data_IF_924638778282
#
_entry.id   IF_924638778282
#
_cell.length_a   1.000
_cell.length_b   1.000
_cell.length_c   1.000
_cell.angle_alpha   90.00
_cell.angle_beta   90.00
_cell.angle_gamma   90.00
#
_symmetry.space_group_name_H-M   'P 1'
#
loop_
_entity.id
_entity.type
_entity.pdbx_description
1 polymer ?
#
# COMPACT_ATOMS: atom_id res chain seq x y z
N UNK A 1 -16.42 -8.19 6.65
CA UNK A 1 -15.52 -9.10 6.35
C UNK A 1 -15.31 -9.61 4.79
N UNK A 2 -14.30 -10.16 4.35
CA UNK A 2 -14.07 -10.52 2.96
C UNK A 2 -14.52 -12.25 2.86
N UNK A 3 -14.71 -12.44 1.30
CA UNK A 3 -15.53 -14.24 1.31
C UNK A 3 -14.19 -15.16 2.21
N UNK A 4 -13.30 -14.99 1.96
CA UNK A 4 -12.04 -15.49 3.09
C UNK A 4 -11.99 -15.81 4.02
N UNK A 5 -12.31 -14.76 4.37
CA UNK A 5 -12.70 -14.78 6.03
C UNK A 5 -14.09 -15.19 6.43
N UNK A 6 -14.84 -14.65 6.05
CA UNK A 6 -16.36 -15.48 5.83
C UNK A 6 -16.26 -16.89 6.21
N UNK A 7 -15.63 -17.69 4.99
CA UNK A 7 -15.10 -19.36 4.92
C UNK A 7 -14.49 -19.66 5.87
N UNK A 8 -13.34 -19.02 6.53
CA UNK A 8 -12.21 -19.11 7.84
C UNK A 8 -13.33 -19.23 8.81
N UNK A 9 -13.81 -18.06 9.28
CA UNK A 9 -14.57 -17.90 11.10
C UNK A 9 -15.61 -18.99 10.37
N UNK A 10 -16.37 -19.56 9.40
CA UNK A 10 -17.50 -19.97 9.24
C UNK A 10 -19.22 -19.51 9.69
N UNK A 11 -18.85 -17.96 9.22
CA UNK A 11 -19.98 -17.05 9.12
C UNK A 11 -19.77 -15.95 7.72
N UNK A 12 -21.38 -15.52 8.20
CA UNK A 12 -21.19 -15.09 6.70
C UNK A 12 -21.45 -13.07 7.42
N UNK A 13 -21.02 -11.90 6.50
CA UNK A 13 -20.89 -10.59 7.42
C UNK A 13 -22.30 -10.15 7.69
N UNK A 14 -23.54 -10.51 6.81
CA UNK A 14 -24.72 -9.73 7.41
C UNK A 14 -25.00 -10.46 8.00
N UNK A 15 -24.56 -12.05 7.98
CA UNK A 15 -25.59 -12.44 9.84
C UNK A 15 -24.87 -11.57 10.79
N UNK A 16 -23.77 -10.96 11.25
CA UNK A 16 -23.17 -10.71 12.09
C UNK A 16 -22.86 -9.01 12.02
N UNK A 17 -23.61 -8.23 11.46
CA UNK A 17 -23.29 -7.04 11.51
C UNK A 17 -24.26 -6.20 12.57
N UNK A 18 -23.17 -5.55 13.14
CA UNK A 18 -23.96 -4.77 14.41
C UNK A 18 -23.39 -5.86 15.91
N UNK A 19 -22.83 -6.79 15.87
CA UNK A 19 -22.70 -8.47 16.59
C UNK A 19 -21.18 -7.53 17.45
N UNK A 20 -21.09 -8.07 18.69
CA UNK A 20 -19.86 -7.84 19.15
C UNK A 20 -18.85 -8.75 18.80
N UNK A 21 -17.67 -8.10 18.57
CA UNK A 21 -16.71 -9.35 17.96
C UNK A 21 -16.22 -10.44 18.71
N UNK A 22 -16.57 -10.76 20.18
CA UNK A 22 -16.30 -11.58 20.75
C UNK A 22 -16.98 -12.58 20.50
N UNK A 23 -18.58 -12.07 19.75
CA UNK A 23 -19.36 -13.17 19.28
C UNK A 23 -18.69 -13.84 17.96
N UNK A 24 -17.66 -13.37 17.31
CA UNK A 24 -17.34 -13.82 15.95
C UNK A 24 -16.37 -14.09 15.83
N UNK A 25 -15.24 -13.75 16.73
CA UNK A 25 -13.43 -14.23 17.04
C UNK A 25 -13.29 -14.97 18.34
N UNK A 26 -13.24 -16.41 18.18
CA UNK A 26 -12.61 -16.82 19.00
C UNK A 26 -10.81 -17.43 19.12
N UNK A 27 -10.30 -17.06 19.94
CA UNK A 27 -8.69 -17.13 20.16
C UNK A 27 -8.42 -18.31 21.04
N UNK A 28 -8.05 -19.10 21.14
CA UNK A 28 -6.93 -19.86 22.06
C UNK A 28 -5.31 -20.15 21.84
N UNK A 29 -4.75 -20.45 22.78
CA UNK A 29 -3.35 -19.99 22.53
C UNK A 29 -2.99 -21.91 21.92
N UNK A 30 -1.21 -22.09 22.12
CA UNK A 30 -1.32 -23.53 22.27
C UNK A 30 -1.12 -24.54 22.86
N UNK A 31 -1.45 -24.03 24.15
CA UNK A 31 -1.99 -24.85 25.53
C UNK A 31 -3.37 -24.87 25.56
N UNK A 32 -4.56 -24.60 24.59
CA UNK A 32 -5.97 -24.86 24.61
C UNK A 32 -6.78 -23.74 25.60
N UNK A 33 -6.29 -23.07 25.83
CA UNK A 33 -6.50 -21.66 26.96
C UNK A 33 -7.09 -20.60 25.94
N UNK A 34 -8.12 -20.25 26.59
CA UNK A 34 -8.80 -19.09 25.77
C UNK A 34 -8.03 -17.73 25.58
N UNK A 35 -7.59 -17.47 24.87
CA UNK A 35 -6.50 -15.69 24.62
C UNK A 35 -8.15 -14.50 24.77
N UNK A 36 -8.01 -13.49 25.60
CA UNK A 36 -8.76 -12.03 25.39
C UNK A 36 -8.40 -11.52 23.74
N UNK A 37 -9.82 -11.52 23.40
CA UNK A 37 -9.60 -11.06 21.89
C UNK A 37 -9.05 -9.75 21.48
N UNK A 38 -8.10 -10.04 20.97
CA UNK A 38 -7.16 -8.75 20.53
C UNK A 38 -7.45 -8.13 19.75
N UNK A 39 -8.64 -7.78 19.24
CA UNK A 39 -9.72 -6.81 18.51
C UNK A 39 -9.83 -5.66 19.53
N UNK A 40 -10.61 -6.23 20.93
CA UNK A 40 -11.03 -5.85 22.28
C UNK A 40 -10.10 -5.28 22.34
N UNK A 41 -8.89 -5.73 22.88
CA UNK A 41 -7.49 -5.07 23.22
C UNK A 41 -6.79 -3.78 22.57
N UNK A 42 -7.18 -3.95 21.49
CA UNK A 42 -6.99 -2.79 20.34
C UNK A 42 -7.83 -1.47 20.44
N UNK A 43 -9.21 -1.84 20.43
CA UNK A 43 -10.28 -0.78 20.84
C UNK A 43 -10.21 -0.76 22.13
N UNK A 44 -9.71 -1.16 23.19
CA UNK A 44 -9.15 -0.59 24.61
C UNK A 44 -7.92 0.57 24.31
N UNK A 45 -7.00 0.12 23.83
CA UNK A 45 -5.91 0.92 23.84
C UNK A 45 -5.52 1.44 23.17
N UNK A 46 -6.20 1.43 21.70
CA UNK A 46 -5.45 2.40 20.58
C UNK A 46 -4.32 1.99 19.77
N UNK A 47 -3.58 1.02 20.30
CA UNK A 47 -2.85 0.25 19.47
C UNK A 47 -2.31 -0.91 19.35
N UNK A 48 -2.09 -0.64 17.91
CA UNK A 48 -2.08 -2.12 16.93
C UNK A 48 -1.57 -3.47 17.79
N UNK A 49 -1.96 -5.02 17.81
CA UNK A 49 -1.58 -5.64 18.11
C UNK A 49 -1.95 -6.93 17.05
N UNK A 50 -0.37 -7.79 17.36
CA UNK A 50 0.18 -8.89 16.52
C UNK A 50 0.32 -10.05 17.22
N UNK A 51 -0.15 -11.21 16.76
CA UNK A 51 0.08 -12.73 17.61
C UNK A 51 0.64 -13.80 16.71
N UNK A 52 1.50 -14.52 16.14
CA UNK A 52 1.85 -15.32 15.62
C UNK A 52 1.40 -16.71 15.43
N UNK A 53 0.94 -17.16 16.73
CA UNK A 53 0.76 -18.20 17.77
C UNK A 53 -0.63 -18.11 17.98
N UNK A 54 -1.77 -18.17 17.35
CA UNK A 54 -3.20 -18.29 18.11
C UNK A 54 -3.76 -18.87 16.97
N UNK A 55 -4.98 -20.22 17.74
CA UNK A 55 -5.48 -21.23 16.76
C UNK A 55 -7.35 -20.31 16.87
N UNK A 56 -7.33 -19.67 15.57
CA UNK A 56 -8.98 -19.68 15.61
C UNK A 56 -10.09 -21.04 15.25
N UNK A 57 -11.11 -20.36 16.62
CA UNK A 57 -12.36 -21.36 16.76
C UNK A 57 -13.17 -21.31 15.92
N UNK A 58 -13.79 -21.36 14.33
CA UNK A 58 -14.51 -20.95 13.29
C UNK A 58 -15.95 -21.67 14.42
N UNK A 59 -17.01 -21.27 13.51
CA UNK A 59 -18.57 -21.70 13.66
C UNK A 59 -18.78 -23.15 13.88
N UNK A 60 -18.28 -23.83 12.90
CA UNK A 60 -18.45 -24.88 12.77
C UNK A 60 -17.40 -26.10 13.66
N UNK A 61 -17.18 -25.38 14.68
CA UNK A 61 -16.24 -25.71 15.87
C UNK A 61 -14.79 -26.69 15.14
N UNK A 62 -14.02 -26.24 13.66
CA UNK A 62 -13.08 -26.50 13.72
C UNK A 62 -11.82 -25.46 13.79
N UNK A 63 -10.37 -25.91 14.07
CA UNK A 63 -9.57 -24.92 14.69
C UNK A 63 -8.29 -24.80 13.88
N UNK A 64 -8.07 -23.27 13.54
CA UNK A 64 -7.44 -22.84 12.41
C UNK A 64 -5.88 -22.11 13.45
N UNK A 65 -4.74 -22.81 13.15
CA UNK A 65 -3.55 -22.48 13.28
C UNK A 65 -3.49 -20.48 12.65
N UNK A 66 -3.00 -19.88 12.75
CA UNK A 66 -3.29 -18.52 12.64
C UNK A 66 -2.36 -17.16 12.94
N UNK A 67 -2.07 -16.71 11.93
CA UNK A 67 -1.24 -15.53 12.31
C UNK A 67 -2.59 -14.42 12.05
N UNK A 68 -2.69 -13.80 13.84
CA UNK A 68 -3.40 -12.96 13.78
C UNK A 68 -3.00 -11.11 13.69
N UNK A 69 -3.49 -10.57 13.54
CA UNK A 69 -3.04 -9.00 13.39
C UNK A 69 -4.43 -7.83 13.55
N UNK A 70 -4.34 -6.68 14.31
CA UNK A 70 -5.35 -5.90 14.73
C UNK A 70 -4.36 -4.73 14.45
N UNK A 71 -5.40 -3.82 14.18
CA UNK A 71 -4.69 -2.08 13.99
C UNK A 71 -5.60 -1.51 14.02
N UNK A 72 -5.70 -0.31 15.03
CA UNK A 72 -6.94 0.67 15.47
C UNK A 72 -7.26 1.68 13.77
N UNK A 73 -8.69 1.56 14.01
CA UNK A 73 -9.28 2.98 13.11
C UNK A 73 -9.35 3.64 13.39
N UNK A 74 -8.96 4.92 13.48
CA UNK A 74 -9.24 6.24 13.63
C UNK A 74 -10.00 7.31 12.80
N UNK A 75 -11.15 7.75 13.00
CA UNK A 75 -11.97 9.16 12.70
C UNK A 75 -11.41 10.40 13.12
N UNK A 76 -12.02 11.26 12.35
CA UNK A 76 -12.17 12.47 12.36
C UNK A 76 -11.71 12.71 13.93
N UNK A 77 -10.59 13.92 14.72
CA UNK A 77 -10.39 14.20 15.76
C UNK A 77 -9.60 12.93 16.39
N UNK A 78 -9.10 12.17 15.54
CA UNK A 78 -8.38 11.18 16.34
C UNK A 78 -9.16 10.09 17.22
N UNK A 79 -10.40 10.20 16.86
CA UNK A 79 -11.27 9.38 17.76
C UNK A 79 -11.02 7.90 17.36
N UNK A 80 -10.54 6.44 18.17
CA UNK A 80 -11.00 5.57 17.33
C UNK A 80 -12.62 5.05 17.32
N UNK A 81 -12.53 4.74 15.79
CA UNK A 81 -13.83 4.03 15.16
C UNK A 81 -14.18 2.91 14.90
N UNK A 82 -12.83 2.15 15.05
CA UNK A 82 -12.88 0.58 14.73
C UNK A 82 -11.29 -0.13 14.44
N UNK A 83 -11.37 -1.58 14.03
CA UNK A 83 -10.40 -2.00 13.72
C UNK A 83 -10.11 -2.67 12.15
N UNK A 84 -8.47 -2.83 12.16
CA UNK A 84 -8.42 -3.38 10.71
C UNK A 84 -7.66 -4.67 10.85
N UNK A 85 -8.48 -5.70 10.92
CA UNK A 85 -8.20 -7.00 11.52
C UNK A 85 -7.41 -8.18 9.62
N UNK A 86 -6.51 -8.73 10.42
CA UNK A 86 -5.84 -9.82 9.28
C UNK A 86 -5.53 -11.09 9.67
N UNK A 87 -6.08 -11.90 8.96
CA UNK A 87 -5.75 -13.08 9.44
C UNK A 87 -5.34 -13.84 8.28
N UNK A 88 -4.14 -14.98 8.84
CA UNK A 88 -3.50 -16.06 7.49
C UNK A 88 -3.60 -17.04 8.48
N UNK A 89 -3.64 -18.22 7.73
CA UNK A 89 -3.85 -19.69 8.04
C UNK A 89 -2.22 -20.16 7.81
N UNK A 90 -1.73 -20.82 8.54
CA UNK A 90 -0.50 -21.51 8.68
C UNK A 90 -0.68 -23.18 8.25
N UNK A 91 -1.11 -22.69 7.09
CA UNK A 91 -1.19 -24.27 6.40
C UNK A 91 0.48 -24.83 6.31
N UNK A 92 0.34 -26.26 6.43
CA UNK A 92 1.63 -27.13 6.14
C UNK A 92 2.19 -27.42 5.07
N UNK A 93 2.93 -26.65 4.76
CA UNK A 93 4.24 -26.64 4.09
C UNK A 93 5.34 -26.50 4.40
N UNK A 94 5.50 -28.30 5.00
CA UNK A 94 6.29 -29.00 4.97
C UNK A 94 7.63 -29.07 3.82
N UNK A 95 8.54 -27.72 3.94
CA UNK A 95 9.83 -27.85 3.61
C UNK A 95 10.41 -26.60 3.26
N UNK A 96 11.79 -26.17 3.99
CA UNK A 96 12.04 -25.19 4.05
C UNK A 96 12.08 -24.10 5.04
N UNK A 97 12.53 -24.94 6.60
CA UNK A 97 11.90 -23.91 7.78
C UNK A 97 13.38 -22.83 8.22
N UNK A 98 13.99 -22.27 7.17
CA UNK A 98 14.54 -21.31 7.57
C UNK A 98 14.70 -19.93 6.56
N UNK A 99 14.03 -20.03 5.49
CA UNK A 99 13.91 -19.12 4.45
C UNK A 99 12.74 -18.52 4.67
N UNK A 100 11.52 -18.84 5.38
CA UNK A 100 10.07 -18.27 5.55
C UNK A 100 10.05 -17.47 6.50
N UNK A 101 11.09 -17.52 7.67
CA UNK A 101 10.49 -16.38 8.69
C UNK A 101 10.90 -15.19 8.73
N UNK A 102 12.00 -14.84 7.92
CA UNK A 102 12.21 -13.57 7.13
C UNK A 102 11.41 -12.78 6.58
N UNK A 103 10.69 -13.45 5.88
CA UNK A 103 9.47 -12.81 4.51
C UNK A 103 8.55 -12.84 5.24
N UNK A 104 8.41 -13.53 6.20
CA UNK A 104 6.68 -13.24 6.94
C UNK A 104 6.63 -12.05 7.84
N UNK A 105 8.18 -11.91 8.82
CA UNK A 105 8.43 -10.72 9.05
C UNK A 105 8.39 -9.19 8.34
N UNK A 106 9.03 -9.06 6.88
CA UNK A 106 8.52 -8.14 6.36
C UNK A 106 7.74 -8.14 5.60
N UNK A 107 6.76 -9.40 4.98
CA UNK A 107 5.47 -9.57 4.93
C UNK A 107 4.72 -8.85 5.99
N UNK A 108 4.75 -8.89 7.48
CA UNK A 108 4.16 -8.21 8.22
C UNK A 108 4.38 -6.96 8.62
N UNK A 109 5.41 -6.50 8.03
CA UNK A 109 6.09 -5.01 8.88
C UNK A 109 5.32 -4.13 7.39
N UNK A 110 5.03 -4.72 6.13
CA UNK A 110 4.63 -3.81 5.01
C UNK A 110 3.09 -3.77 5.19
N UNK A 111 2.61 -4.83 5.43
CA UNK A 111 0.80 -4.82 6.09
C UNK A 111 1.16 -3.84 7.20
N UNK A 112 1.62 -3.95 7.92
CA UNK A 112 1.84 -2.63 9.08
C UNK A 112 1.48 -1.64 8.40
N UNK A 113 2.37 -1.06 7.45
CA UNK A 113 2.43 0.10 6.98
C UNK A 113 1.18 0.25 6.46
N UNK A 114 0.98 -0.68 5.56
CA UNK A 114 -0.44 -0.18 5.05
C UNK A 114 -1.40 0.03 5.37
N UNK A 115 -1.90 -0.62 6.64
CA UNK A 115 -2.70 -0.45 7.30
C UNK A 115 -2.72 0.53 8.27
N UNK A 116 -1.64 1.65 8.81
CA UNK A 116 -1.13 2.64 9.08
C UNK A 116 -1.61 3.93 8.48
N UNK A 117 -1.20 3.33 6.62
CA UNK A 117 -2.05 3.94 5.59
C UNK A 117 -3.18 4.04 5.33
N UNK A 118 -4.10 2.85 5.58
CA UNK A 118 -5.14 2.83 5.75
C UNK A 118 -5.92 3.66 6.92
N UNK A 119 -5.69 3.42 7.91
CA UNK A 119 -6.27 4.01 9.17
C UNK A 119 -6.37 6.14 8.87
N UNK A 120 -5.36 6.06 8.47
CA UNK A 120 -4.82 8.05 7.98
C UNK A 120 -6.22 8.12 6.82
N UNK A 121 -6.27 6.98 6.10
CA UNK A 121 -7.42 7.34 4.74
C UNK A 121 -9.12 7.56 5.50
N UNK A 122 -9.22 6.72 6.55
CA UNK A 122 -10.30 6.54 7.54
C UNK A 122 -10.99 7.52 7.47
N UNK A 123 -10.16 8.80 8.19
CA UNK A 123 -10.49 10.17 8.32
C UNK A 123 -11.29 10.98 7.46
N UNK A 124 -11.47 10.37 6.42
CA UNK A 124 -12.59 11.25 5.31
C UNK A 124 -14.06 10.56 4.97
N UNK A 125 -14.25 9.52 5.30
CA UNK A 125 -15.27 8.83 5.47
C UNK A 125 -16.75 9.18 5.93
N UNK A 126 -15.76 9.88 7.00
CA UNK A 126 -17.37 10.09 8.47
C UNK A 126 -17.94 11.58 8.14
N UNK A 127 -17.64 12.17 6.84
CA UNK A 127 -18.05 13.76 6.55
C UNK A 127 -18.58 13.47 4.69
N UNK A 128 -19.86 13.96 4.52
CA UNK A 128 -20.03 14.65 3.12
C UNK A 128 -20.36 13.50 1.86
N UNK A 129 -21.47 13.91 1.34
CA UNK A 129 -22.17 13.35 -0.24
C UNK A 129 -21.52 13.28 -1.45
N UNK A 130 -21.13 12.70 -2.26
CA UNK A 130 -20.65 13.01 -3.58
C UNK A 130 -19.30 12.88 -4.21
N UNK A 131 -18.58 13.60 -3.59
CA UNK A 131 -17.44 12.91 -3.91
C UNK A 131 -16.25 12.21 -2.83
N UNK A 132 -16.99 11.70 -1.94
CA UNK A 132 -15.80 10.52 -1.09
C UNK A 132 -16.21 9.28 -1.66
N UNK A 133 -16.84 9.35 -2.68
CA UNK A 133 -16.63 7.74 -3.52
C UNK A 133 -15.13 7.62 -4.57
N UNK A 134 -15.62 8.85 -5.14
CA UNK A 134 -14.03 8.87 -6.31
C UNK A 134 -12.58 8.41 -5.29
N UNK A 135 -12.75 9.30 -4.14
CA UNK A 135 -11.60 9.00 -3.19
C UNK A 135 -11.42 8.44 -2.83
N UNK A 136 -12.50 6.99 -2.26
CA UNK A 136 -12.16 5.67 -1.98
C UNK A 136 -12.36 4.92 -2.84
N UNK A 137 -12.43 4.84 -4.36
CA UNK A 137 -12.56 4.45 -5.44
C UNK A 137 -11.07 4.43 -5.41
N UNK A 138 -10.36 5.47 -5.93
CA UNK A 138 -8.81 5.77 -6.04
C UNK A 138 -8.32 5.28 -5.69
N UNK A 139 -8.46 5.35 -4.03
CA UNK A 139 -7.30 4.47 -3.30
C UNK A 139 -7.80 3.62 -2.62
N UNK A 140 -8.84 2.28 -3.19
CA UNK A 140 -8.72 1.21 -3.66
C UNK A 140 -8.00 0.65 -5.02
N UNK A 141 -8.09 1.75 -6.18
CA UNK A 141 -7.88 1.66 -7.28
C UNK A 141 -5.73 1.32 -6.50
N UNK A 142 -5.81 2.51 -6.23
CA UNK A 142 -3.93 2.41 -5.76
C UNK A 142 -3.61 1.09 -4.97
N UNK A 143 -4.27 0.90 -4.10
CA UNK A 143 -3.84 -0.88 -2.93
C UNK A 143 -3.95 -2.09 -4.06
N UNK A 144 -5.02 -1.73 -5.25
CA UNK A 144 -4.61 -3.17 -6.07
C UNK A 144 -3.87 -2.66 -7.08
N UNK A 145 -3.73 -1.87 -7.81
CA UNK A 145 -2.32 -2.25 -8.60
C UNK A 145 -1.00 -2.31 -7.53
N UNK A 146 -0.81 -2.06 -6.25
CA UNK A 146 0.48 -2.22 -5.33
C UNK A 146 0.67 -3.66 -5.30
N UNK A 147 -1.02 -4.00 -4.81
CA UNK A 147 -1.27 -5.74 -4.52
C UNK A 147 -0.57 -6.68 -5.48
N UNK A 148 -1.37 -6.68 -6.87
CA UNK A 148 -1.08 -6.90 -8.07
C UNK A 148 0.12 -7.05 -7.87
N UNK A 149 1.37 -5.97 -7.81
CA UNK A 149 2.78 -5.95 -8.18
C UNK A 149 3.22 -6.71 -7.22
N UNK A 150 2.80 -6.80 -6.28
CA UNK A 150 3.64 -7.36 -5.04
C UNK A 150 3.30 -8.97 -5.67
N UNK A 151 2.22 -9.35 -5.95
CA UNK A 151 1.78 -10.72 -6.08
C UNK A 151 2.53 -11.03 -7.50
N UNK A 152 3.05 -10.31 -8.71
CA UNK A 152 3.76 -10.75 -9.82
C UNK A 152 5.27 -10.73 -9.72
N UNK A 153 5.99 -9.77 -8.40
CA UNK A 153 7.21 -10.13 -8.23
C UNK A 153 7.93 -11.16 -7.62
N UNK A 154 7.17 -11.24 -6.61
CA UNK A 154 7.51 -12.32 -5.74
C UNK A 154 7.12 -13.91 -6.30
N UNK A 155 6.46 -14.44 -7.59
CA UNK A 155 6.48 -15.30 -7.89
C UNK A 155 8.17 -15.71 -8.79
N UNK A 156 8.99 -14.29 -8.83
CA UNK A 156 10.27 -14.74 -9.14
C UNK A 156 11.31 -15.81 -7.63
N UNK A 157 12.17 -16.35 -8.73
CA UNK A 157 12.74 -17.30 -7.46
C UNK A 157 13.74 -16.79 -6.80
N UNK A 158 13.97 -15.54 -6.95
CA UNK A 158 14.87 -14.31 -6.26
C UNK A 158 14.67 -13.59 -5.77
N UNK A 159 14.44 -13.83 -4.42
CA UNK A 159 13.79 -12.46 -3.37
C UNK A 159 14.59 -11.36 -2.73
N UNK A 160 16.02 -11.33 -3.62
CA UNK A 160 16.67 -10.06 -3.38
C UNK A 160 16.82 -9.22 -3.87
N UNK A 161 16.48 -9.19 -5.14
CA UNK A 161 17.00 -8.42 -6.39
C UNK A 161 15.90 -8.08 -7.20
N UNK A 162 15.10 -7.13 -7.13
CA UNK A 162 13.58 -6.97 -8.64
C UNK A 162 14.53 -6.14 -9.79
N UNK A 163 14.05 -6.79 -10.96
CA UNK A 163 14.47 -6.22 -11.63
C UNK A 163 13.21 -4.69 -12.18
N UNK A 164 13.59 -3.82 -11.68
CA UNK A 164 12.85 -2.43 -11.79
C UNK A 164 12.53 -1.84 -13.09
N UNK A 165 12.75 -2.12 -13.82
CA UNK A 165 12.18 -1.93 -15.32
C UNK A 165 11.24 -2.26 -15.35
N UNK A 166 11.25 -3.84 -15.30
CA UNK A 166 10.26 -4.72 -15.40
C UNK A 166 8.89 -4.50 -14.49
N UNK A 167 9.18 -4.29 -13.44
CA UNK A 167 8.34 -3.53 -12.21
C UNK A 167 7.62 -2.32 -12.56
N UNK A 168 8.72 -1.24 -13.11
CA UNK A 168 7.74 -0.08 -13.09
C UNK A 168 6.91 -0.54 -14.67
N UNK A 169 7.41 -1.10 -15.84
CA UNK A 169 6.27 -1.01 -16.31
C UNK A 169 5.38 -2.05 -16.35
N UNK A 170 5.12 -2.81 -15.67
CA UNK A 170 3.91 -3.44 -15.71
C UNK A 170 3.07 -3.14 -14.66
N UNK A 171 3.69 -1.70 -13.74
CA UNK A 171 2.59 -0.52 -13.14
C UNK A 171 2.04 0.69 -13.46
N UNK A 172 3.03 0.94 -14.50
CA UNK A 172 2.20 1.76 -15.66
C UNK A 172 1.34 1.58 -16.58
N UNK A 173 1.74 0.28 -17.09
CA UNK A 173 0.82 -1.24 -17.81
C UNK A 173 -0.48 -0.95 -17.19
N UNK A 174 -0.79 -1.27 -15.98
CA UNK A 174 -1.65 -1.69 -15.04
C UNK A 174 -2.49 -0.24 -14.64
N UNK A 175 -1.95 1.09 -14.42
CA UNK A 175 -2.69 2.36 -14.10
C UNK A 175 -2.91 2.82 -15.46
N UNK A 176 -2.45 2.23 -16.42
CA UNK A 176 -2.85 3.02 -17.81
C UNK A 176 -4.18 2.10 -18.23
N UNK A 177 -4.15 0.84 -17.75
CA UNK A 177 -5.58 0.06 -18.10
C UNK A 177 -6.16 0.30 -16.85
N UNK A 178 -6.03 0.87 -15.94
CA UNK A 178 -7.40 1.14 -14.82
C UNK A 178 -7.83 2.76 -15.09
N UNK A 179 -7.16 3.35 -15.47
CA UNK A 179 -7.25 5.16 -15.98
C UNK A 179 -7.77 4.78 -17.38
N UNK A 180 -8.06 3.88 -18.06
CA UNK A 180 -8.65 3.95 -19.21
C UNK A 180 -7.84 4.96 -20.05
N UNK A 181 -6.40 5.17 -20.70
CA UNK A 181 -5.81 5.67 -21.08
C UNK A 181 -5.66 4.77 -22.28
N UNK A 182 -6.00 6.05 -23.18
CA UNK A 182 -5.66 6.32 -24.36
C UNK A 182 -4.23 6.85 -25.10
N UNK A 183 -3.66 5.13 -24.77
CA UNK A 183 -2.08 5.63 -25.61
C UNK A 183 -1.44 6.38 -26.91
N UNK A 184 -2.38 6.42 -27.57
CA UNK A 184 -1.99 7.25 -28.55
C UNK A 184 -2.45 8.86 -28.26
N UNK A 185 -2.66 9.57 -27.18
CA UNK A 185 -3.08 10.68 -26.96
C UNK A 185 -1.90 10.75 -25.55
N UNK A 186 -1.48 10.09 -24.82
CA UNK A 186 -0.46 10.02 -23.64
C UNK A 186 0.74 9.20 -23.73
N UNK A 187 1.89 9.59 -24.70
CA UNK A 187 2.84 8.78 -24.59
C UNK A 187 3.43 8.36 -23.54
N UNK A 188 4.03 6.99 -22.99
CA UNK A 188 4.18 6.57 -21.52
C UNK A 188 6.25 6.66 -22.33
N UNK A 189 6.84 7.96 -21.82
CA UNK A 189 8.18 7.27 -22.26
C UNK A 189 8.94 6.93 -20.72
N UNK A 190 9.77 5.46 -20.76
CA UNK A 190 10.28 4.69 -19.59
C UNK A 190 12.11 4.10 -19.93
N UNK A 191 13.00 4.97 -19.18
CA UNK A 191 14.01 4.91 -19.06
C UNK A 191 14.76 4.67 -18.01
N UNK A 192 14.96 3.18 -17.41
CA UNK A 192 15.49 2.46 -16.77
C UNK A 192 16.60 2.01 -16.80
N UNK A 193 17.70 2.86 -16.01
CA UNK A 193 19.43 2.00 -16.69
C UNK A 193 19.59 1.52 -15.61
N UNK A 194 19.19 1.91 -13.86
CA UNK A 194 19.68 0.76 -12.98
C UNK A 194 18.80 -0.42 -13.26
N UNK A 195 18.97 -1.57 -13.28
CA UNK A 195 18.08 -2.68 -14.04
C UNK A 195 17.62 -3.49 -12.30
N UNK A 196 18.46 -3.45 -11.45
CA UNK A 196 17.96 -4.20 -10.04
C UNK A 196 18.44 -3.26 -8.98
N UNK A 197 17.02 -3.28 -7.84
CA UNK A 197 16.98 -2.87 -6.87
C UNK A 197 16.39 -3.69 -5.83
N UNK A 198 17.02 -3.85 -4.42
CA UNK A 198 16.22 -4.35 -3.51
C UNK A 198 14.93 -4.28 -3.13
N UNK A 199 14.37 -5.15 -2.90
CA UNK A 199 12.59 -5.53 -2.82
C UNK A 199 12.12 -4.37 -2.14
N UNK A 200 11.93 -4.23 -0.99
CA UNK A 200 12.16 -3.10 0.47
C UNK A 200 11.85 -1.68 -0.95
N UNK A 201 13.16 -1.28 -0.99
CA UNK A 201 13.24 -0.12 -2.16
C UNK A 201 12.42 0.08 -3.28
N UNK A 202 12.33 -1.23 -3.81
CA UNK A 202 11.21 -1.38 -5.30
C UNK A 202 10.45 -0.85 -5.14
N UNK A 203 9.77 -1.32 -3.79
CA UNK A 203 8.43 -1.37 -3.51
C UNK A 203 7.78 0.14 -3.27
N UNK A 204 8.90 0.79 -2.33
CA UNK A 204 8.35 2.38 -2.33
C UNK A 204 8.59 2.85 -3.33
N UNK A 205 9.53 2.34 -4.25
CA UNK A 205 9.72 4.00 -5.70
C UNK A 205 8.46 3.81 -6.08
N UNK A 206 7.93 1.89 -6.17
CA UNK A 206 6.84 1.64 -7.42
C UNK A 206 5.52 2.43 -6.73
N UNK A 207 5.14 2.68 -5.32
CA UNK A 207 4.21 3.58 -4.67
C UNK A 207 4.56 4.90 -4.74
N UNK A 208 5.77 5.54 -4.66
CA UNK A 208 6.17 6.64 -5.48
C UNK A 208 5.80 7.09 -6.71
N UNK A 209 5.87 6.51 -7.68
CA UNK A 209 5.70 6.25 -9.25
C UNK A 209 4.16 6.41 -9.51
N UNK A 210 3.15 5.33 -8.55
CA UNK A 210 1.74 5.21 -8.61
C UNK A 210 1.43 6.73 -8.71
N UNK A 211 1.63 7.01 -7.27
CA UNK A 211 0.99 8.27 -7.09
C UNK A 211 1.18 9.51 -8.08
N UNK A 212 2.45 9.27 -8.42
CA UNK A 212 3.06 10.50 -9.56
C UNK A 212 2.19 10.47 -10.44
N UNK A 213 2.56 9.10 -10.82
CA UNK A 213 1.31 8.86 -12.89
C UNK A 213 -0.14 9.32 -12.48
N UNK A 214 -0.78 8.85 -11.25
CA UNK A 214 -2.24 9.11 -10.84
C UNK A 214 -2.04 10.26 -11.13
N UNK A 215 -1.31 11.57 -10.37
CA UNK A 215 -1.73 12.99 -9.98
C UNK A 215 -1.16 13.60 -11.88
N UNK A 216 -0.39 13.11 -12.42
CA UNK A 216 -0.18 13.16 -13.99
C UNK A 216 -1.35 13.31 -14.84
N UNK A 217 -1.78 11.74 -14.29
CA UNK A 217 -3.20 11.38 -15.65
C UNK A 217 -4.76 12.19 -15.04
N UNK A 218 -4.80 12.54 -13.64
CA UNK A 218 -5.83 13.35 -13.27
C UNK A 218 -5.51 14.84 -13.35
N UNK A 219 -4.42 15.35 -12.79
CA UNK A 219 -4.60 16.67 -12.70
C UNK A 219 -3.54 17.18 -13.78
N UNK A 220 -2.53 16.60 -14.07
CA UNK A 220 -1.16 17.33 -15.03
C UNK A 220 -1.97 17.36 -16.60
N UNK A 221 -2.80 16.00 -16.89
CA UNK A 221 -3.33 15.91 -18.51
C UNK A 221 -4.58 15.96 -17.97
N UNK A 222 -5.82 16.38 -17.40
CA UNK A 222 -6.52 15.95 -17.33
C UNK A 222 -7.42 16.86 -18.56
N UNK A 223 -7.05 18.12 -18.77
CA UNK A 223 -7.71 18.96 -19.91
C UNK A 223 -6.56 19.17 -21.32
N UNK A 224 -5.89 18.00 -21.46
CA UNK A 224 -5.08 17.93 -22.72
C UNK A 224 -5.55 17.03 -23.17
N UNK A 225 -5.72 17.53 -25.20
CA UNK A 225 -6.02 16.70 -25.65
C UNK A 225 -4.76 15.31 -25.49
N UNK A 226 -3.68 15.77 -25.61
CA UNK A 226 -2.41 14.56 -25.80
C UNK A 226 -1.35 15.36 -24.50
N UNK A 227 -0.46 14.55 -24.34
CA UNK A 227 0.29 14.62 -23.68
C UNK A 227 1.36 13.15 -23.66
N UNK A 228 2.59 13.72 -22.50
CA UNK A 228 3.61 12.87 -22.15
C UNK A 228 3.76 12.57 -20.41
N UNK A 229 3.92 11.58 -20.03
CA UNK A 229 4.79 11.11 -18.96
C UNK A 229 5.66 10.41 -18.63
N UNK A 230 7.06 10.73 -18.16
CA UNK A 230 8.39 10.09 -18.35
C UNK A 230 8.69 9.63 -17.01
N UNK A 231 8.69 8.43 -17.12
CA UNK A 231 10.02 7.61 -15.73
C UNK A 231 11.03 7.55 -16.31
N UNK A 232 12.25 8.22 -15.35
CA UNK A 232 13.73 8.40 -15.45
C UNK A 232 14.14 7.52 -14.25
N UNK A 233 15.02 6.51 -14.03
CA UNK A 233 15.65 6.18 -13.19
C UNK A 233 17.01 5.56 -13.21
N UNK A 234 18.22 6.75 -13.13
CA UNK A 234 19.46 6.56 -13.23
C UNK A 234 20.47 6.25 -11.88
N UNK A 235 21.89 6.20 -11.76
CA UNK A 235 22.95 5.81 -10.86
C UNK A 235 23.49 6.92 -11.62
N UNK A 236 23.65 7.68 -10.56
CA UNK A 236 24.68 9.00 -10.55
C UNK A 236 25.67 8.63 -9.41
N UNK A 237 27.03 7.68 -9.39
CA UNK A 237 27.86 7.50 -8.62
C UNK A 237 27.40 6.89 -7.56
N UNK A 238 27.23 6.70 -6.66
CA UNK A 238 26.53 6.48 -5.11
C UNK A 238 25.30 7.02 -5.05
N UNK A 239 24.59 7.59 -5.88
CA UNK A 239 23.03 8.05 -5.16
C UNK A 239 22.38 7.46 -6.91
N UNK A 240 20.88 6.70 -6.34
CA UNK A 240 20.21 6.26 -7.37
C UNK A 240 19.13 7.58 -7.60
N UNK A 241 18.86 8.46 -8.99
CA UNK A 241 17.51 9.50 -8.84
C UNK A 241 16.77 9.02 -9.80
N UNK A 242 15.46 8.98 -9.15
CA UNK A 242 14.15 8.85 -9.76
C UNK A 242 13.60 10.17 -10.10
N UNK A 243 13.24 10.19 -11.70
CA UNK A 243 12.50 11.37 -11.83
C UNK A 243 11.28 10.73 -12.35
N UNK A 244 10.15 11.71 -12.33
CA UNK A 244 8.32 11.32 -12.77
C UNK A 244 8.29 12.78 -13.40
N UNK A 245 8.08 13.18 -14.65
CA UNK A 245 7.53 14.05 -15.49
C UNK A 245 5.90 14.08 -16.14
N UNK A 246 5.37 14.93 -16.13
CA UNK A 246 4.18 15.01 -17.51
C UNK A 246 4.75 16.67 -18.13
N UNK A 247 3.97 16.64 -19.39
CA UNK A 247 3.77 17.25 -20.07
C UNK A 247 2.64 18.35 -19.65
N UNK A 248 1.81 18.65 -18.61
CA UNK A 248 0.69 18.77 -18.21
C UNK A 248 1.05 20.48 -17.92
N UNK A 249 -0.13 20.48 -17.14
CA UNK A 249 -0.15 21.70 -16.55
C UNK A 249 0.69 22.73 -15.37
N UNK A 250 1.84 21.46 -14.98
CA UNK A 250 2.44 21.39 -13.70
C UNK A 250 1.57 21.53 -12.26
N UNK A 251 2.70 21.69 -11.19
CA UNK A 251 1.80 21.65 -9.85
C UNK A 251 1.67 23.46 -9.57
N UNK A 252 0.63 23.34 -9.05
CA UNK A 252 0.56 24.25 -7.95
C UNK A 252 1.64 24.89 -7.42
N UNK A 253 1.67 26.72 -7.68
CA UNK A 253 3.19 27.14 -7.20
C UNK A 253 2.74 27.19 -5.56
N UNK A 254 1.74 27.23 -5.06
CA UNK A 254 1.78 26.70 -3.24
C UNK A 254 2.75 26.05 -3.12
N UNK A 255 1.98 24.28 -3.39
CA UNK A 255 2.40 23.37 -3.11
C UNK A 255 4.18 23.38 -3.00
N UNK A 256 4.83 23.99 -4.35
CA UNK A 256 6.08 24.12 -4.49
C UNK A 256 6.58 24.85 -3.48
N UNK A 257 6.10 25.78 -3.34
CA UNK A 257 6.66 27.31 -2.26
C UNK A 257 6.66 26.88 -0.81
N UNK A 258 5.33 26.29 -0.30
CA UNK A 258 5.69 25.89 0.65
C UNK A 258 6.60 24.48 1.53
N UNK A 259 6.82 23.90 0.63
CA UNK A 259 7.15 22.14 0.89
C UNK A 259 6.45 21.57 1.88
N UNK A 260 5.32 22.19 1.32
CA UNK A 260 3.86 21.82 2.01
C UNK A 260 2.95 20.94 1.40
N UNK A 261 3.03 19.59 0.97
CA UNK A 261 2.56 19.06 -0.33
C UNK A 261 0.64 19.28 0.73
N UNK A 262 -0.20 20.22 -0.45
CA UNK A 262 -1.47 20.84 -0.31
C UNK A 262 -2.50 19.34 -0.27
N UNK A 263 -1.48 18.00 -0.98
CA UNK A 263 -2.59 17.27 -1.53
C UNK A 263 -1.79 15.82 -0.52
N UNK A 264 -2.72 14.62 -0.06
CA UNK A 264 -2.63 13.66 0.83
C UNK A 264 -1.74 12.72 -0.01
N UNK A 265 -1.14 12.99 -1.13
CA UNK A 265 -0.68 11.86 -1.97
C UNK A 265 0.40 12.32 -1.85
N UNK A 266 1.00 13.97 -2.32
CA UNK A 266 2.40 14.27 -2.28
C UNK A 266 2.83 13.82 -0.54
N UNK A 267 2.19 14.51 0.15
CA UNK A 267 2.60 14.23 1.56
C UNK A 267 3.11 12.25 1.52
N UNK A 268 2.61 11.61 0.80
CA UNK A 268 2.65 10.05 1.33
C UNK A 268 4.14 9.83 0.40
N UNK A 269 4.16 10.67 -0.75
CA UNK A 269 5.31 10.89 -1.57
C UNK A 269 6.48 11.55 -0.55
N UNK A 270 6.64 12.14 -0.12
CA UNK A 270 7.83 12.70 0.68
C UNK A 270 7.95 11.16 2.41
N UNK A 271 7.03 11.28 2.67
CA UNK A 271 7.15 10.38 3.47
C UNK A 271 7.76 8.79 3.38
N UNK A 272 7.46 8.52 2.19
CA UNK A 272 8.19 7.10 1.26
C UNK A 272 9.76 7.44 0.97
N UNK A 273 9.89 8.39 0.36
CA UNK A 273 11.48 9.07 0.25
C UNK A 273 12.10 9.05 1.17
N UNK A 274 11.69 9.97 2.77
CA UNK A 274 12.23 10.16 3.70
C UNK A 274 12.52 8.90 4.20
N UNK A 275 11.56 7.45 4.03
CA UNK A 275 12.18 5.84 4.49
C UNK A 275 13.45 5.42 3.96
N UNK A 276 13.35 5.78 2.46
CA UNK A 276 14.74 5.48 2.09
C UNK A 276 15.80 5.79 1.93
N UNK A 277 15.76 7.28 3.11
CA UNK A 277 16.77 8.10 3.00
C UNK A 277 17.36 9.33 2.35
N UNK A 278 16.00 9.00 1.07
CA UNK A 278 16.10 10.31 0.13
C UNK A 278 15.31 11.74 0.17
N UNK A 279 16.31 11.99 -0.48
CA UNK A 279 15.43 13.89 -0.92
C UNK A 279 14.61 13.72 -2.06
N UNK A 280 13.93 14.96 -2.07
CA UNK A 280 12.66 14.66 -2.88
C UNK A 280 12.81 16.49 -2.94
N UNK A 281 12.52 16.78 -4.43
CA UNK A 281 12.24 18.22 -5.11
C UNK A 281 11.08 18.18 -6.27
N UNK A 282 9.93 19.06 -5.86
CA UNK A 282 9.35 19.19 -6.97
C UNK A 282 9.60 20.30 -7.66
N UNK A 283 9.49 20.38 -9.12
CA UNK A 283 9.70 21.16 -10.12
C UNK A 283 8.84 21.78 -11.06
N UNK A 284 8.67 22.48 -11.58
CA UNK A 284 7.69 22.80 -12.92
C UNK A 284 8.74 23.49 -13.91
N UNK A 285 8.57 22.10 -15.29
CA UNK A 285 9.41 22.40 -16.31
C UNK A 285 8.78 21.73 -17.13
N UNK A 286 7.88 22.75 -17.70
CA UNK A 286 7.23 22.49 -19.38
C UNK A 286 5.83 21.29 -18.61
N UNK A 287 5.84 21.25 -17.52
CA UNK A 287 4.72 20.61 -16.64
C UNK A 287 5.23 20.42 -15.37
N UNK A 288 4.48 19.28 -14.63
CA UNK A 288 5.13 18.62 -13.31
C UNK A 288 6.48 17.96 -13.75
N UNK A 289 7.48 17.72 -12.65
CA UNK A 289 8.42 17.29 -12.42
C UNK A 289 9.30 16.77 -10.94
N UNK A 290 9.05 15.81 -10.58
CA UNK A 290 9.10 15.17 -9.22
C UNK A 290 10.86 14.52 -9.64
N UNK A 291 11.65 14.91 -8.71
CA UNK A 291 13.03 13.69 -8.43
C UNK A 291 13.30 13.98 -7.25
N UNK A 292 13.40 12.39 -7.37
CA UNK A 292 13.66 11.63 -5.69
C UNK A 292 15.10 11.55 -5.92
N UNK A 293 16.43 11.79 -5.09
CA UNK A 293 17.52 11.45 -4.91
C UNK A 293 17.92 10.79 -3.54
N UNK A 294 18.59 9.46 -3.63
CA UNK A 294 18.66 8.45 -2.44
C UNK A 294 20.13 7.53 -2.29
N UNK A 295 20.80 7.36 -1.53
CA UNK A 295 21.75 6.36 -1.75
C UNK A 295 21.86 4.77 -1.64
N UNK A 296 22.23 4.18 -2.72
CA UNK A 296 22.67 3.10 -3.04
C UNK A 296 22.78 2.20 -1.76
N UNK A 297 23.43 2.69 -0.86
CA UNK A 297 23.44 1.89 0.17
C UNK A 297 22.04 1.81 1.29
N UNK A 298 21.18 2.25 0.76
CA UNK A 298 20.39 2.46 1.64
C UNK A 298 19.47 1.12 1.58
#
# INVERSE_FOLDING_TARGET
>A
MNPAAEKLIGCKYEDYLGKPIRQILFFRNGSGNTVENLVEEVLKSGLPKDNGNLFLISKNGSSHEIQFQSSPIFGGEEKLTGTFNILRTKEQHTNNAEKDTYLKEIHHRIKNNLTIISSIFSLRSGQTTGESNDVLRESQNRLRAVALLHEILYESKDLSLISFELYVKKLTDALFQIYQVNREKVRLELNIQEGKVKAEIGMNLALIINELITNSLKHGLANSESGSIRVHFTKENDILVLEVSDSGNGLPEESIRKRNPSSLGLSLVESLAKQIGGKIDFINQEGACVQLRFPVSA
#
